data_IF_952998902748
#
_entry.id   IF_952998902748
#
_cell.length_a   1.000
_cell.length_b   1.000
_cell.length_c   1.000
_cell.angle_alpha   90.00
_cell.angle_beta   90.00
_cell.angle_gamma   90.00
#
_symmetry.space_group_name_H-M   'P 1'
#
loop_
_entity.id
_entity.type
_entity.pdbx_description
1 polymer ?
#
# COMPACT_ATOMS: atom_id res chain seq x y z
N UNK A 1 24.06 -12.14 -8.42
CA UNK A 1 22.78 -12.50 -8.02
C UNK A 1 22.56 -12.06 -6.13
N UNK A 2 23.47 -11.59 -4.92
CA UNK A 2 23.21 -10.97 -3.73
C UNK A 2 22.55 -9.61 -3.79
N UNK A 3 22.92 -9.23 -5.35
CA UNK A 3 22.78 -7.59 -4.40
C UNK A 3 20.85 -7.93 -5.31
N UNK A 4 20.51 -8.87 -5.99
CA UNK A 4 18.93 -8.79 -6.73
C UNK A 4 18.25 -9.95 -5.42
N UNK A 5 18.89 -10.43 -4.53
CA UNK A 5 18.56 -10.77 -3.21
C UNK A 5 18.51 -10.11 -2.60
N UNK A 6 19.27 -9.14 -1.91
CA UNK A 6 19.06 -8.03 -1.05
C UNK A 6 17.96 -7.10 -1.29
N UNK A 7 17.74 -6.87 -2.26
CA UNK A 7 16.64 -5.54 -2.83
C UNK A 7 15.30 -6.39 -2.36
N UNK A 8 14.89 -7.76 -2.78
CA UNK A 8 13.87 -8.52 -2.95
C UNK A 8 13.39 -8.91 -1.10
N UNK A 9 14.63 -9.14 -0.15
CA UNK A 9 14.26 -8.95 0.97
C UNK A 9 13.65 -7.28 1.43
N UNK A 10 14.71 -6.23 1.09
CA UNK A 10 14.02 -5.35 1.25
C UNK A 10 12.70 -4.60 0.61
N UNK A 11 11.94 -5.39 -0.10
CA UNK A 11 11.07 -5.56 -1.01
C UNK A 11 9.88 -5.88 0.10
N UNK A 12 9.92 -7.24 0.34
CA UNK A 12 8.79 -8.30 1.14
C UNK A 12 9.24 -7.25 2.44
N UNK A 13 10.57 -6.68 3.07
CA UNK A 13 9.68 -6.17 4.21
C UNK A 13 9.27 -5.02 4.23
N UNK A 14 9.24 -4.43 3.41
CA UNK A 14 8.24 -3.46 3.03
C UNK A 14 7.46 -3.36 2.64
N UNK A 15 6.76 -4.28 2.09
CA UNK A 15 5.40 -4.73 1.79
C UNK A 15 4.87 -5.48 3.14
N UNK A 16 5.72 -6.30 4.12
CA UNK A 16 5.33 -6.67 5.43
C UNK A 16 5.02 -5.40 6.26
N UNK A 17 5.77 -4.10 6.31
CA UNK A 17 5.59 -3.06 6.88
C UNK A 17 4.33 -2.21 6.63
N UNK A 18 3.90 -2.11 5.06
CA UNK A 18 3.01 -1.58 4.89
C UNK A 18 1.33 -2.19 4.80
N UNK A 19 1.54 -3.44 5.13
CA UNK A 19 0.46 -4.31 5.76
C UNK A 19 0.11 -3.68 7.10
N UNK A 20 1.29 -3.84 8.20
CA UNK A 20 0.97 -3.39 9.68
C UNK A 20 0.43 -2.21 9.90
N UNK A 21 1.58 -1.05 9.43
CA UNK A 21 1.17 0.64 8.90
C UNK A 21 -0.53 0.98 8.84
N UNK A 22 -1.42 0.30 7.63
CA UNK A 22 -2.84 0.20 6.92
C UNK A 22 -3.54 -0.58 8.36
N UNK A 23 -3.08 -1.89 8.76
CA UNK A 23 -4.31 -2.15 9.91
C UNK A 23 -4.05 -1.26 11.09
N UNK A 24 -2.67 -0.77 11.43
CA UNK A 24 -2.49 0.23 12.44
C UNK A 24 -3.29 1.54 12.33
N UNK A 25 -3.71 1.68 11.31
CA UNK A 25 -3.91 3.28 10.97
C UNK A 25 -5.45 3.32 10.68
N UNK A 26 -5.92 1.50 10.15
CA UNK A 26 -7.36 1.51 10.37
C UNK A 26 -8.05 1.83 11.48
N UNK A 27 -7.21 1.40 12.55
CA UNK A 27 -7.54 1.35 13.92
C UNK A 27 -8.68 2.96 14.07
N UNK A 28 -7.46 4.32 12.97
CA UNK A 28 -7.54 5.38 13.80
C UNK A 28 -8.69 6.11 13.68
N UNK A 29 -9.45 5.43 12.00
CA UNK A 29 -10.59 5.67 11.92
C UNK A 29 -12.24 4.68 12.58
N UNK A 30 -11.81 3.92 13.20
CA UNK A 30 -12.78 3.23 13.76
C UNK A 30 -12.71 3.78 15.54
N UNK A 31 -11.22 4.01 16.41
CA UNK A 31 -11.31 4.31 17.57
C UNK A 31 -10.81 6.05 17.92
N UNK A 32 -11.35 6.66 18.63
CA UNK A 32 -10.88 7.43 19.31
C UNK A 32 -11.02 9.05 18.02
N UNK A 33 -11.85 8.71 17.08
CA UNK A 33 -12.30 9.56 16.54
C UNK A 33 -12.60 10.88 16.39
N UNK A 34 -12.90 12.06 15.90
CA UNK A 34 -12.46 13.26 16.50
C UNK A 34 -13.99 13.85 14.94
N UNK A 35 -14.55 14.02 15.08
CA UNK A 35 -15.77 14.55 13.95
C UNK A 35 -15.73 14.07 13.03
N UNK A 36 -15.64 14.14 11.73
CA UNK A 36 -15.19 13.03 10.73
C UNK A 36 -13.26 12.58 10.05
N UNK A 37 -12.19 13.28 11.66
CA UNK A 37 -11.42 12.87 10.96
C UNK A 37 -10.82 12.03 11.97
N UNK A 38 -9.88 10.84 11.25
CA UNK A 38 -9.31 10.18 12.16
C UNK A 38 -8.77 10.58 13.44
N UNK A 39 -8.33 9.72 14.46
CA UNK A 39 -7.69 9.45 15.77
C UNK A 39 -6.28 10.37 15.45
N UNK A 40 -5.91 11.57 16.02
CA UNK A 40 -4.50 12.13 15.64
C UNK A 40 -3.60 11.49 16.45
N UNK A 41 -3.78 10.15 17.74
CA UNK A 41 -2.93 9.39 17.87
C UNK A 41 -1.67 8.58 16.92
N UNK A 42 -0.17 9.07 17.54
CA UNK A 42 0.78 8.26 16.37
C UNK A 42 0.66 9.13 15.11
N UNK A 43 -0.36 9.78 14.82
CA UNK A 43 -0.63 10.25 13.47
C UNK A 43 0.62 10.24 12.79
N UNK A 44 1.67 11.01 12.67
CA UNK A 44 3.32 11.70 12.30
C UNK A 44 3.46 10.23 12.14
N UNK A 45 3.93 9.09 13.29
CA UNK A 45 4.53 8.03 13.10
C UNK A 45 3.76 6.83 11.80
N UNK A 46 2.80 7.17 11.62
CA UNK A 46 2.17 5.97 10.72
C UNK A 46 2.11 6.76 9.87
N UNK A 47 2.32 7.78 9.55
CA UNK A 47 2.38 8.56 8.30
C UNK A 47 3.58 8.73 7.55
N UNK A 48 4.46 8.94 8.34
CA UNK A 48 5.79 8.51 8.41
C UNK A 48 6.69 7.23 7.29
N UNK A 49 5.90 6.15 8.48
CA UNK A 49 6.33 4.58 8.03
C UNK A 49 5.34 4.15 6.66
N UNK A 50 3.93 4.86 6.65
CA UNK A 50 3.50 4.59 5.10
C UNK A 50 4.14 4.95 4.27
N UNK A 51 4.35 6.58 4.08
CA UNK A 51 5.30 6.85 3.03
C UNK A 51 6.46 6.44 2.70
N UNK A 52 7.59 5.75 3.98
CA UNK A 52 8.62 5.35 3.86
C UNK A 52 8.35 3.65 3.15
N UNK A 53 7.34 2.69 3.86
CA UNK A 53 6.85 1.79 3.07
C UNK A 53 6.30 1.56 1.29
N UNK A 54 5.45 2.98 1.23
CA UNK A 54 5.58 2.54 -0.02
C UNK A 54 6.53 2.97 -1.44
N UNK A 55 7.08 3.90 -0.60
CA UNK A 55 8.48 4.64 -1.41
C UNK A 55 9.43 3.47 -1.76
N UNK A 56 9.60 2.84 -0.48
CA UNK A 56 10.46 1.46 -0.61
C UNK A 56 9.82 0.64 -1.19
N UNK A 57 8.60 0.38 -1.61
CA UNK A 57 8.08 -0.48 -2.48
C UNK A 57 8.20 -0.14 -3.75
N UNK A 58 7.97 0.68 -4.02
CA UNK A 58 8.20 1.92 -5.55
C UNK A 58 9.50 1.35 -5.83
N UNK A 59 10.76 2.30 -5.23
CA UNK A 59 11.79 1.73 -5.81
C UNK A 59 12.35 0.41 -5.78
N UNK A 60 12.28 0.03 -5.05
CA UNK A 60 12.83 -1.58 -5.49
C UNK A 60 11.90 -1.95 -6.14
N UNK A 61 10.49 -1.86 -6.81
CA UNK A 61 10.27 -2.97 -7.43
C UNK A 61 10.82 -2.20 -8.82
N UNK A 62 11.01 -0.89 -8.90
CA UNK A 62 11.78 -0.42 -10.56
C UNK A 62 12.89 -1.00 -10.15
N UNK A 63 13.62 -0.99 -9.29
CA UNK A 63 15.21 -1.87 -9.25
C UNK A 63 15.10 -3.42 -9.90
N UNK A 64 14.59 -4.11 -9.25
CA UNK A 64 13.70 -5.10 -9.66
C UNK A 64 13.46 -5.45 -11.13
N UNK A 65 12.86 -4.57 -11.50
CA UNK A 65 12.16 -4.76 -13.31
C UNK A 65 13.43 -4.26 -14.00
N UNK A 66 14.27 -3.33 -13.71
CA UNK A 66 15.57 -3.02 -14.41
C UNK A 66 16.57 -4.03 -14.50
N UNK A 67 16.37 -4.80 -13.30
CA UNK A 67 17.36 -5.99 -13.19
C UNK A 67 16.76 -7.16 -14.28
N UNK A 68 15.46 -7.31 -14.43
CA UNK A 68 14.99 -8.18 -15.12
C UNK A 68 14.42 -7.99 -16.31
N UNK A 69 15.51 -6.63 -16.95
CA UNK A 69 15.62 -6.38 -18.51
C UNK A 69 14.11 -6.03 -18.76
N UNK A 70 13.32 -5.56 -18.01
CA UNK A 70 11.53 -4.96 -17.79
C UNK A 70 11.31 -6.16 -18.72
N UNK A 71 11.29 -7.61 -18.69
CA UNK A 71 10.62 -8.57 -19.18
C UNK A 71 9.31 -9.22 -18.03
N UNK A 72 7.84 -8.39 -18.23
CA UNK A 72 7.04 -8.65 -17.06
C UNK A 72 5.91 -9.20 -17.79
N UNK A 73 5.58 -10.46 -17.06
CA UNK A 73 4.18 -11.05 -17.35
C UNK A 73 2.85 -10.08 -17.46
N UNK A 74 1.51 -10.24 -17.35
CA UNK A 74 0.34 -9.09 -17.42
C UNK A 74 0.18 -9.06 -16.02
N UNK A 75 0.37 -10.16 -15.12
CA UNK A 75 -0.37 -9.82 -13.86
C UNK A 75 0.85 -9.09 -13.06
N UNK A 76 1.93 -8.51 -13.62
CA UNK A 76 2.52 -7.25 -13.19
C UNK A 76 2.12 -6.38 -13.08
N UNK A 77 1.52 -5.41 -14.50
CA UNK A 77 1.24 -4.47 -14.80
C UNK A 77 -0.84 -4.13 -13.81
N UNK A 78 -0.99 -5.31 -13.61
CA UNK A 78 -2.29 -5.42 -13.02
C UNK A 78 -1.88 -4.99 -11.33
N UNK A 79 -0.45 -5.28 -11.00
CA UNK A 79 -0.03 -4.98 -9.53
C UNK A 79 -0.10 -3.86 -9.49
N UNK A 80 0.68 -2.80 -10.64
CA UNK A 80 0.92 -1.47 -10.97
C UNK A 80 -0.42 -0.83 -10.31
N UNK A 81 -1.82 -0.95 -11.89
CA UNK A 81 -2.91 -0.48 -11.51
C UNK A 81 -3.16 -0.48 -10.16
N UNK A 82 -3.09 -1.78 -9.54
CA UNK A 82 -3.70 -1.89 -8.30
C UNK A 82 -2.91 -1.28 -7.26
N UNK A 83 -1.07 -0.89 -7.36
CA UNK A 83 -0.81 -0.26 -6.44
C UNK A 83 -1.04 1.38 -6.50
N UNK A 84 -1.65 1.76 -8.05
CA UNK A 84 -2.21 3.25 -7.57
C UNK A 84 -3.46 3.75 -7.35
N UNK A 85 -4.42 2.43 -7.03
CA UNK A 85 -5.72 2.06 -6.93
C UNK A 85 -5.43 2.50 -4.63
N UNK A 86 -4.39 1.65 -4.30
CA UNK A 86 -4.48 1.11 -3.04
C UNK A 86 -3.50 3.18 -2.72
N UNK A 87 -2.47 3.53 -3.63
CA UNK A 87 -2.39 5.18 -3.42
C UNK A 87 -3.41 6.23 -3.12
N UNK A 88 -4.27 5.66 -4.25
CA UNK A 88 -5.25 7.08 -4.19
C UNK A 88 -6.35 6.52 -3.21
N UNK A 89 -6.64 5.75 -3.07
CA UNK A 89 -7.63 5.24 -1.92
C UNK A 89 -7.31 5.77 -0.42
N UNK A 90 -5.74 5.16 -0.48
CA UNK A 90 -5.39 5.62 1.26
C UNK A 90 -5.31 7.41 1.76
N UNK A 91 -5.19 7.98 0.19
CA UNK A 91 -5.25 9.44 -0.27
C UNK A 91 -6.36 10.00 0.11
N UNK A 92 -6.94 9.77 -0.47
CA UNK A 92 -8.76 9.60 -0.14
C UNK A 92 -9.27 9.60 1.45
N UNK A 93 -9.08 8.12 2.08
CA UNK A 93 -9.37 7.94 3.69
C UNK A 93 -8.73 8.56 4.44
N UNK A 94 -7.45 9.39 4.06
CA UNK A 94 -6.63 9.78 5.05
C UNK A 94 -6.79 11.82 4.62
N UNK A 95 -6.87 11.95 3.76
CA UNK A 95 -7.18 13.54 3.42
C UNK A 95 -7.81 14.58 4.28
N UNK A 96 -6.95 15.61 4.68
CA UNK A 96 -6.81 16.57 5.54
C UNK A 96 -8.39 16.77 5.20
N UNK A 97 -8.53 17.83 6.13
CA UNK A 97 -10.06 18.77 6.52
C UNK A 97 -11.12 17.72 6.55
N UNK A 98 -12.67 18.51 7.20
CA UNK A 98 -13.73 17.48 7.60
C UNK A 98 -14.59 17.39 6.19
N UNK A 99 -14.57 17.96 5.12
CA UNK A 99 -15.52 18.02 3.98
C UNK A 99 -15.84 16.65 3.73
N UNK A 100 -14.92 15.44 4.27
CA UNK A 100 -15.25 14.00 4.03
C UNK A 100 -15.97 13.68 4.73
N UNK A 101 -17.14 12.67 4.75
CA UNK A 101 -17.69 12.27 5.75
C UNK A 101 -17.00 11.01 6.36
N UNK A 102 -16.80 10.68 7.61
CA UNK A 102 -16.23 9.53 8.16
C UNK A 102 -16.71 8.02 7.73
N UNK A 103 -18.01 7.70 6.97
CA UNK A 103 -18.20 6.63 6.36
C UNK A 103 -17.40 6.58 4.98
N UNK A 104 -17.33 7.68 4.40
CA UNK A 104 -16.49 7.98 2.90
C UNK A 104 -15.09 7.60 3.14
N UNK A 105 -14.19 8.20 4.32
CA UNK A 105 -13.12 7.29 4.62
C UNK A 105 -13.16 6.37 4.70
N UNK A 106 -13.71 5.46 5.50
CA UNK A 106 -13.94 4.15 5.67
C UNK A 106 -14.19 3.06 4.47
N UNK A 107 -14.85 3.36 3.51
CA UNK A 107 -15.11 3.27 2.13
C UNK A 107 -13.18 3.21 1.01
N UNK A 108 -12.66 4.18 1.28
CA UNK A 108 -11.53 4.52 1.13
C UNK A 108 -10.41 3.87 1.80
N UNK A 109 -10.54 3.00 3.15
CA UNK A 109 -9.78 2.50 4.00
C UNK A 109 -9.73 1.23 2.86
N UNK A 110 -11.54 0.61 3.04
CA UNK A 110 -11.78 -0.18 2.18
C UNK A 110 -11.53 -0.89 1.24
N UNK A 111 -11.64 -0.19 0.35
CA UNK A 111 -10.93 -0.02 -1.31
C UNK A 111 -9.72 -0.26 -1.26
N UNK A 112 -8.17 0.41 -0.23
CA UNK A 112 -6.82 0.08 0.02
C UNK A 112 -7.01 -1.29 0.32
N UNK A 113 -7.85 -1.77 1.79
CA UNK A 113 -7.95 -3.19 1.88
C UNK A 113 -7.82 -4.52 0.48
N UNK A 114 -8.92 -3.63 -0.15
CA UNK A 114 -9.22 -5.12 -1.21
C UNK A 114 -8.44 -4.65 -2.76
N UNK A 115 -7.71 -3.42 -2.62
CA UNK A 115 -6.81 -3.21 -3.14
C UNK A 115 -5.27 -4.17 -3.14
N UNK A 116 -5.04 -4.54 -1.69
CA UNK A 116 -3.58 -4.59 -0.90
C UNK A 116 -3.81 -6.45 -1.22
N UNK A 117 -4.69 -6.91 -0.39
CA UNK A 117 -4.96 -7.85 -0.62
C UNK A 117 -4.71 -9.13 -2.38
N UNK A 118 -5.63 -8.01 -3.23
CA UNK A 118 -5.72 -8.40 -4.61
C UNK A 118 -4.12 -8.25 -5.06
N UNK A 119 -3.27 -7.47 -4.32
CA UNK A 119 -1.83 -7.47 -4.90
C UNK A 119 -0.87 -8.74 -4.51
N UNK A 120 -1.41 -8.85 -2.94
CA UNK A 120 -0.95 -10.18 -2.76
C UNK A 120 -1.12 -11.52 -2.87
N UNK A 121 -2.54 -11.60 -3.53
CA UNK A 121 -2.84 -12.45 -4.56
C UNK A 121 -2.46 -12.78 -6.04
N UNK A 122 -2.02 -11.92 -6.41
CA UNK A 122 -1.24 -11.68 -7.72
C UNK A 122 0.09 -12.48 -7.51
N UNK A 123 0.40 -11.68 -6.55
CA UNK A 123 2.32 -12.20 -5.89
C UNK A 123 2.20 -13.60 -5.95
N UNK A 124 1.20 -14.66 -5.04
CA UNK A 124 0.71 -15.45 -4.28
C UNK A 124 0.66 -16.41 -5.71
N UNK A 125 -0.33 -16.41 -6.36
CA UNK A 125 -1.04 -16.95 -7.55
C UNK A 125 -0.11 -16.53 -8.82
N UNK A 126 0.82 -15.93 -9.31
CA UNK A 126 1.22 -15.54 -10.50
C UNK A 126 0.44 -15.79 -11.93
N UNK A 127 -1.01 -15.29 -12.25
CA UNK A 127 -1.67 -16.14 -13.12
C UNK A 127 -1.31 -16.06 -14.32
N UNK A 128 -0.56 -17.08 -15.20
CA UNK A 128 -0.02 -17.49 -16.66
C UNK A 128 -1.09 -17.42 -17.73
N UNK A 129 -1.28 -16.43 -18.73
CA UNK A 129 -3.11 -16.34 -19.64
C UNK A 129 -2.36 -16.74 -20.87
N UNK A 130 -1.16 -17.49 -21.25
CA UNK A 130 -1.05 -18.36 -22.17
C UNK A 130 -0.51 -17.45 -22.99
#
# INVERSE_FOLDING_TARGET
METQLLIKIIHMSAVTLVCLVIIGRAFTLFKGVQGNQPNPAGRTLFVALQHLSMTLIAGTGIVLLFMKNFDVQPWFYAKVILFLVLLSSLSKAYRKGDQLKLQQRRAGLFLAAVALVAIIGLVVIKPNFG
#
